data_IF_868285030303
#
_entry.id   IF_868285030303
#
_cell.length_a   1.000
_cell.length_b   1.000
_cell.length_c   1.000
_cell.angle_alpha   90.00
_cell.angle_beta   90.00
_cell.angle_gamma   90.00
#
_symmetry.space_group_name_H-M   'P 1'
#
loop_
_entity.id
_entity.type
_entity.pdbx_description
1 polymer ?
#
# COMPACT_ATOMS: atom_id res chain seq x y z
N UNK A 1 32.35 4.03 4.13
CA UNK A 1 32.66 3.16 4.40
C UNK A 1 32.25 1.62 4.82
N UNK A 2 31.34 0.58 4.43
CA UNK A 2 30.90 -0.23 4.96
C UNK A 2 31.86 -1.04 6.15
N UNK A 3 31.32 -0.89 7.09
CA UNK A 3 32.00 -1.64 8.09
C UNK A 3 32.88 -2.85 8.23
N UNK A 4 31.85 -3.66 8.05
CA UNK A 4 32.51 -4.92 7.46
C UNK A 4 33.34 -5.20 6.68
N UNK A 5 33.65 -4.52 5.57
CA UNK A 5 34.95 -4.52 4.79
C UNK A 5 36.26 -4.22 5.19
N UNK A 6 35.97 -2.89 6.42
CA UNK A 6 36.93 -1.84 7.44
C UNK A 6 37.40 -2.81 8.61
N UNK A 7 36.16 -4.07 8.85
CA UNK A 7 36.70 -4.02 10.29
C UNK A 7 36.93 -5.91 10.44
N UNK A 8 37.02 -6.54 11.58
CA UNK A 8 37.59 -7.36 11.89
C UNK A 8 37.25 -8.13 13.50
N UNK A 9 37.08 -9.33 13.60
CA UNK A 9 36.58 -9.80 14.65
C UNK A 9 35.11 -9.05 14.90
N UNK A 10 34.14 -9.35 14.21
CA UNK A 10 32.57 -8.53 14.55
C UNK A 10 32.27 -9.44 15.14
N UNK A 11 31.70 -9.10 16.32
CA UNK A 11 30.57 -9.64 17.42
C UNK A 11 29.79 -9.18 17.88
N UNK A 12 28.69 -9.63 18.09
CA UNK A 12 27.18 -8.94 18.97
C UNK A 12 27.49 -9.80 20.59
N UNK A 13 27.41 -9.15 21.47
CA UNK A 13 26.96 -9.40 22.67
C UNK A 13 25.62 -9.74 23.40
N UNK A 14 25.50 -10.80 24.40
CA UNK A 14 24.30 -10.62 25.05
C UNK A 14 23.22 -9.31 24.93
N UNK A 15 23.97 -7.98 25.78
CA UNK A 15 23.41 -7.04 25.69
C UNK A 15 23.28 -6.24 24.41
N UNK A 16 23.27 -6.90 23.49
CA UNK A 16 22.96 -6.37 22.09
C UNK A 16 24.02 -5.60 21.61
N UNK A 17 25.03 -5.21 22.35
CA UNK A 17 26.27 -4.13 21.77
C UNK A 17 27.23 -5.23 21.07
N UNK A 18 27.25 -4.21 19.78
CA UNK A 18 28.31 -4.54 18.06
C UNK A 18 29.76 -4.21 18.27
N UNK A 19 30.39 -5.24 18.57
CA UNK A 19 32.17 -5.05 19.04
C UNK A 19 32.92 -5.66 17.72
N UNK A 20 33.72 -4.52 17.12
CA UNK A 20 34.77 -4.71 16.32
C UNK A 20 36.26 -3.80 15.62
N UNK A 21 37.24 -4.76 15.63
CA UNK A 21 38.40 -4.02 15.59
C UNK A 21 38.17 -3.25 14.00
N UNK A 22 38.16 -1.96 14.10
CA UNK A 22 38.06 -1.15 12.79
C UNK A 22 39.27 -0.29 12.39
N UNK A 23 39.15 -0.28 11.08
CA UNK A 23 40.71 0.59 10.79
C UNK A 23 40.71 1.81 10.56
N UNK A 24 41.43 2.26 11.46
CA UNK A 24 41.73 3.57 10.92
C UNK A 24 42.37 4.38 10.27
N UNK A 25 42.34 5.55 9.32
CA UNK A 25 42.82 6.46 7.99
C UNK A 25 44.59 6.05 8.07
N UNK A 26 45.13 5.98 9.29
CA UNK A 26 46.31 5.98 9.59
C UNK A 26 46.86 4.02 9.05
N UNK A 27 45.91 2.95 9.02
CA UNK A 27 45.97 2.19 8.56
C UNK A 27 46.06 1.29 10.23
N UNK A 28 46.28 1.76 11.24
CA UNK A 28 45.62 0.50 12.32
C UNK A 28 44.63 0.34 12.78
N UNK A 29 44.25 -0.39 14.01
CA UNK A 29 42.91 -1.03 14.08
C UNK A 29 42.65 -0.64 15.35
N UNK A 30 41.27 0.06 15.83
CA UNK A 30 41.17 0.22 16.81
C UNK A 30 39.83 -0.48 17.36
N UNK A 31 39.64 -0.66 18.95
CA UNK A 31 38.80 -1.57 18.65
C UNK A 31 37.51 -0.72 19.23
N UNK A 32 36.47 -0.86 18.50
CA UNK A 32 35.36 -0.41 19.00
C UNK A 32 33.65 -0.42 19.28
N UNK A 33 32.95 -0.42 19.83
CA UNK A 33 31.55 -0.89 20.01
C UNK A 33 30.60 0.19 20.18
N UNK A 34 29.31 -0.35 19.53
CA UNK A 34 27.91 0.60 19.37
C UNK A 34 26.71 -0.32 19.47
N UNK A 35 25.92 0.29 20.37
CA UNK A 35 24.62 -0.54 21.04
C UNK A 35 23.50 -0.39 19.48
N UNK A 36 22.98 -1.48 19.47
CA UNK A 36 21.81 -1.39 18.44
C UNK A 36 20.16 -1.18 18.74
N UNK A 37 20.40 -1.33 19.92
CA UNK A 37 18.57 -1.20 20.26
C UNK A 37 18.28 0.24 20.43
N UNK A 38 19.38 1.61 20.57
CA UNK A 38 18.34 2.90 20.38
C UNK A 38 18.44 3.27 19.27
N UNK A 39 18.68 2.02 18.27
CA UNK A 39 18.06 2.21 16.58
C UNK A 39 17.60 1.52 15.97
N UNK A 40 16.97 0.11 16.74
CA UNK A 40 16.91 -0.79 16.38
C UNK A 40 15.49 -1.06 17.10
N UNK A 41 14.40 -1.67 16.33
CA UNK A 41 13.26 -1.98 17.19
C UNK A 41 12.47 -3.02 15.98
N UNK A 42 11.23 -3.49 17.09
CA UNK A 42 10.45 -4.55 16.07
C UNK A 42 9.00 -4.20 15.37
N UNK A 43 8.72 -4.04 14.22
CA UNK A 43 7.61 -3.93 13.49
C UNK A 43 7.54 -5.06 12.93
N UNK A 44 5.80 -5.77 13.91
CA UNK A 44 5.65 -6.99 13.70
C UNK A 44 5.58 -7.93 13.22
N UNK A 45 7.57 -8.20 13.87
CA UNK A 45 8.27 -9.55 13.24
C UNK A 45 8.87 -9.40 12.20
N UNK A 46 9.43 -7.62 12.21
CA UNK A 46 10.60 -7.52 11.11
C UNK A 46 11.41 -6.30 11.86
N UNK A 47 12.62 -6.06 11.45
CA UNK A 47 13.34 -5.24 11.76
C UNK A 47 12.97 -3.99 11.42
N UNK A 48 12.85 -2.74 12.18
CA UNK A 48 12.87 -1.63 12.15
C UNK A 48 13.93 -0.80 12.20
N UNK A 49 14.38 -0.12 11.35
CA UNK A 49 15.44 0.68 12.05
C UNK A 49 14.92 2.43 12.31
N UNK A 50 15.71 2.91 12.98
CA UNK A 50 14.70 3.92 14.06
C UNK A 50 13.85 3.93 15.09
N UNK A 51 13.44 2.89 14.97
CA UNK A 51 12.66 2.15 16.29
C UNK A 51 13.67 1.79 16.94
N UNK A 52 13.33 1.48 18.60
CA UNK A 52 14.03 1.53 19.44
C UNK A 52 13.35 -0.24 20.55
N UNK A 53 14.79 -0.92 21.11
CA UNK A 53 14.62 -1.61 22.06
C UNK A 53 13.76 -2.70 21.45
N UNK A 54 14.71 -3.27 20.05
CA UNK A 54 13.76 -4.63 19.63
C UNK A 54 14.29 -5.79 20.34
N UNK A 55 15.51 -5.75 21.02
CA UNK A 55 15.87 -7.01 22.15
C UNK A 55 14.73 -7.31 22.81
N UNK A 56 13.56 -6.46 23.50
CA UNK A 56 12.74 -6.59 24.22
C UNK A 56 11.93 -7.86 23.72
N UNK A 57 11.72 -7.41 22.33
CA UNK A 57 10.93 -8.78 21.64
C UNK A 57 11.67 -9.54 20.57
N UNK A 58 12.49 -9.80 20.81
CA UNK A 58 14.15 -10.72 20.10
C UNK A 58 14.18 -11.58 21.05
N UNK A 59 14.23 -12.62 20.05
CA UNK A 59 15.92 -13.85 20.49
C UNK A 59 16.13 -14.61 19.45
N UNK A 60 16.76 -15.33 19.80
CA UNK A 60 18.49 -16.25 18.74
C UNK A 60 19.27 -15.34 18.08
N UNK A 61 19.15 -14.25 18.63
CA UNK A 61 20.33 -13.41 17.92
C UNK A 61 21.35 -13.93 18.04
N UNK A 62 21.65 -13.55 16.24
CA UNK A 62 23.10 -13.98 16.15
C UNK A 62 23.99 -13.14 14.93
N UNK A 63 24.57 -13.42 14.11
CA UNK A 63 25.77 -12.43 13.17
C UNK A 63 26.13 -13.86 12.56
N UNK A 64 25.87 -13.63 11.30
CA UNK A 64 26.00 -14.01 10.22
C UNK A 64 27.29 -13.14 8.91
N UNK A 65 28.28 -13.75 8.13
CA UNK A 65 28.92 -12.90 7.48
C UNK A 65 28.43 -13.70 5.84
N UNK A 66 27.53 -12.54 5.01
CA UNK A 66 26.98 -13.40 3.54
C UNK A 66 26.98 -12.37 3.09
N UNK A 67 27.65 -12.95 1.67
CA UNK A 67 28.18 -12.32 0.59
C UNK A 67 29.27 -11.07 0.64
N UNK A 68 29.96 -11.47 1.79
CA UNK A 68 30.93 -10.61 2.19
C UNK A 68 30.17 -8.88 3.03
N UNK A 69 28.72 -9.04 3.52
CA UNK A 69 27.99 -8.15 4.63
C UNK A 69 28.24 -8.89 5.68
N UNK A 70 27.90 -8.22 6.75
CA UNK A 70 27.40 -8.65 8.37
C UNK A 70 26.05 -8.41 8.38
N UNK A 71 25.32 -9.72 8.32
CA UNK A 71 24.10 -10.06 8.72
C UNK A 71 23.55 -10.44 10.45
N UNK A 72 22.27 -9.44 10.72
CA UNK A 72 22.24 -9.71 11.81
C UNK A 72 20.74 -10.29 11.77
N UNK A 73 20.83 -11.57 12.40
CA UNK A 73 19.39 -12.59 12.28
C UNK A 73 19.04 -12.77 13.60
N UNK A 74 17.86 -12.65 13.71
CA UNK A 74 17.07 -12.80 14.78
C UNK A 74 16.04 -13.29 14.32
N UNK A 75 15.02 -13.59 15.75
CA UNK A 75 13.51 -14.46 15.65
C UNK A 75 12.87 -13.07 16.28
N UNK A 76 11.74 -12.37 15.75
CA UNK A 76 11.54 -11.32 16.73
C UNK A 76 9.64 -11.48 16.60
N UNK A 77 8.77 -11.03 17.61
CA UNK A 77 7.20 -11.48 18.00
C UNK A 77 6.73 -10.37 17.08
N UNK A 78 6.01 -11.11 16.51
CA UNK A 78 4.27 -10.33 15.58
C UNK A 78 3.43 -9.93 17.16
N UNK A 79 2.69 -9.51 16.42
CA UNK A 79 1.46 -8.63 16.91
C UNK A 79 0.61 -9.63 17.57
N UNK A 80 0.40 -10.42 16.69
CA UNK A 80 -0.53 -11.83 17.18
C UNK A 80 0.20 -13.01 17.95
N UNK A 81 1.58 -12.58 18.51
CA UNK A 81 1.94 -13.39 19.03
C UNK A 81 3.02 -14.60 18.80
N UNK A 82 2.81 -14.16 17.35
CA UNK A 82 3.96 -15.70 16.75
C UNK A 82 5.42 -15.13 16.51
N UNK A 83 6.37 -15.81 16.20
CA UNK A 83 7.44 -15.81 16.16
C UNK A 83 8.06 -15.45 14.92
N UNK A 84 9.01 -14.46 14.43
CA UNK A 84 9.38 -14.34 12.82
C UNK A 84 10.48 -14.43 12.59
N UNK A 85 11.41 -15.30 11.73
CA UNK A 85 12.91 -15.36 11.65
C UNK A 85 12.88 -14.05 10.74
N UNK A 86 13.87 -13.08 11.18
CA UNK A 86 14.20 -12.27 9.86
C UNK A 86 15.40 -11.68 10.20
N UNK A 87 16.22 -10.75 9.15
CA UNK A 87 17.44 -10.75 8.87
C UNK A 87 17.73 -9.28 8.66
N UNK A 88 18.62 -8.65 9.33
CA UNK A 88 19.38 -7.12 8.51
C UNK A 88 20.67 -7.43 8.38
N UNK A 89 20.93 -6.29 7.36
CA UNK A 89 22.13 -6.12 6.46
C UNK A 89 22.61 -4.70 7.86
N UNK A 90 23.68 -5.13 8.57
CA UNK A 90 23.91 -4.04 9.37
C UNK A 90 25.17 -3.12 9.02
N UNK A 91 25.53 -3.19 7.34
CA UNK A 91 26.23 -2.35 6.65
C UNK A 91 25.78 -1.55 6.57
N UNK A 92 24.22 -1.41 5.82
CA UNK A 92 23.03 -0.19 5.91
C UNK A 92 23.14 1.00 7.33
N UNK A 93 23.44 0.28 7.88
CA UNK A 93 23.06 1.14 9.76
C UNK A 93 24.09 1.41 10.28
N UNK A 94 25.53 0.58 9.81
CA UNK A 94 26.41 0.61 10.95
C UNK A 94 27.84 1.26 9.90
N UNK A 95 28.43 2.09 10.57
CA UNK A 95 29.99 2.30 9.36
C UNK A 95 30.97 2.78 10.31
N UNK A 96 32.07 2.28 9.80
CA UNK A 96 33.50 2.39 10.45
C UNK A 96 33.97 3.93 10.19
N UNK A 97 34.18 4.96 10.93
CA UNK A 97 34.08 6.42 10.81
C UNK A 97 35.85 6.31 11.58
N UNK A 98 36.91 6.11 11.00
CA UNK A 98 38.24 6.58 11.37
C UNK A 98 38.51 5.30 12.78
N UNK A 99 38.45 4.34 12.59
CA UNK A 99 37.91 3.15 14.04
C UNK A 99 37.10 3.43 14.67
N UNK A 100 35.93 4.12 14.49
CA UNK A 100 35.05 4.17 15.71
C UNK A 100 33.57 4.09 15.04
N UNK A 101 33.05 2.53 15.61
CA UNK A 101 31.57 2.24 14.92
C UNK A 101 30.72 3.45 15.33
N UNK A 102 30.13 4.15 14.44
CA UNK A 102 28.68 4.77 14.54
C UNK A 102 27.59 3.66 13.73
N UNK A 103 26.55 4.34 14.30
CA UNK A 103 25.03 4.52 13.84
C UNK A 103 25.30 5.22 12.67
N UNK A 104 24.85 4.84 11.53
CA UNK A 104 24.86 5.85 10.16
C UNK A 104 23.29 6.06 10.03
N UNK A 105 21.95 6.57 10.36
CA UNK A 105 20.78 6.59 9.70
C UNK A 105 20.23 7.54 8.51
N UNK A 106 21.82 8.27 8.48
CA UNK A 106 21.63 9.18 7.05
C UNK A 106 21.47 8.40 5.93
N UNK A 107 21.21 7.17 5.99
CA UNK A 107 21.12 6.01 4.85
C UNK A 107 19.84 6.34 4.67
N UNK A 108 18.76 6.03 5.49
CA UNK A 108 17.66 5.82 5.22
C UNK A 108 16.80 6.90 6.02
N UNK A 109 17.23 8.49 6.28
CA UNK A 109 16.54 9.19 6.23
C UNK A 109 16.05 9.60 4.44
N UNK A 110 15.26 9.55 3.75
CA UNK A 110 14.50 10.18 2.44
C UNK A 110 14.53 11.83 3.10
N UNK A 111 14.87 12.45 1.47
CA UNK A 111 14.59 13.57 2.15
C UNK A 111 13.80 14.46 2.79
N UNK A 112 13.95 15.03 4.22
CA UNK A 112 12.78 15.47 4.81
C UNK A 112 11.43 15.99 4.09
N UNK A 113 10.13 15.33 4.64
CA UNK A 113 9.19 15.35 3.82
C UNK A 113 8.45 14.34 2.95
N UNK A 114 9.25 13.20 2.56
CA UNK A 114 8.50 11.80 1.74
C UNK A 114 7.19 11.49 2.92
N UNK A 115 6.21 11.17 2.51
CA UNK A 115 5.40 10.36 2.93
C UNK A 115 5.80 8.96 2.64
N UNK A 116 6.29 8.14 3.73
CA UNK A 116 6.69 7.05 3.72
C UNK A 116 6.40 5.72 3.05
N UNK A 117 6.11 4.91 2.79
CA UNK A 117 5.64 3.47 2.38
C UNK A 117 4.31 3.41 3.68
N UNK A 118 4.76 3.60 4.87
CA UNK A 118 3.58 3.09 5.54
C UNK A 118 2.77 3.87 5.52
N UNK A 119 2.89 5.27 5.83
CA UNK A 119 1.87 6.58 5.69
C UNK A 119 0.75 6.01 4.27
N UNK A 120 1.25 5.72 3.12
CA UNK A 120 0.36 5.04 1.81
C UNK A 120 -0.24 3.91 2.16
N UNK A 121 0.47 2.96 2.79
CA UNK A 121 -0.38 1.99 2.97
C UNK A 121 -1.53 2.42 4.21
N UNK A 122 -1.34 3.07 5.48
CA UNK A 122 -2.54 3.22 6.32
C UNK A 122 -3.39 4.06 5.66
N UNK A 123 -3.12 5.01 4.51
CA UNK A 123 -4.15 5.88 3.69
C UNK A 123 -5.13 4.78 3.01
N UNK A 124 -4.13 4.04 2.09
CA UNK A 124 -4.99 2.88 1.19
C UNK A 124 -5.96 2.08 2.08
N UNK A 125 -5.17 1.81 3.55
CA UNK A 125 -6.38 1.03 4.76
C UNK A 125 -7.15 1.91 4.90
N UNK A 126 -7.23 2.80 5.63
CA UNK A 126 -8.42 3.41 5.68
C UNK A 126 -9.26 3.93 4.60
N UNK A 127 -9.00 3.99 3.38
CA UNK A 127 -9.78 4.08 2.11
C UNK A 127 -10.62 2.79 1.94
N UNK A 128 -9.78 1.49 2.39
CA UNK A 128 -10.69 0.66 2.19
C UNK A 128 -11.42 0.12 3.64
N UNK A 129 -11.19 0.60 4.88
CA UNK A 129 -12.04 0.44 6.01
C UNK A 129 -13.37 1.59 5.61
N UNK A 130 -13.02 2.48 5.34
CA UNK A 130 -14.10 3.64 5.00
C UNK A 130 -15.63 2.88 3.88
N UNK A 131 -14.50 2.11 2.55
CA UNK A 131 -15.45 1.32 1.66
C UNK A 131 -16.59 0.58 2.12
N UNK A 132 -15.50 -0.71 3.69
CA UNK A 132 -16.43 -1.52 4.30
C UNK A 132 -17.25 -0.61 5.17
N UNK A 133 -17.28 0.18 5.88
CA UNK A 133 -18.31 1.05 6.32
C UNK A 133 -19.20 1.37 5.63
N UNK A 134 -19.52 2.11 4.63
CA UNK A 134 -20.16 2.63 3.46
C UNK A 134 -20.74 1.61 3.38
N UNK A 135 -20.12 0.31 3.15
CA UNK A 135 -20.79 -0.98 2.85
C UNK A 135 -22.26 -1.92 3.20
N UNK A 136 -21.41 -1.68 4.88
CA UNK A 136 -22.62 -2.22 5.75
C UNK A 136 -23.56 -1.83 6.11
N UNK A 137 -23.21 0.21 5.96
CA UNK A 137 -24.26 1.15 6.23
C UNK A 137 -25.23 1.12 5.12
N UNK A 138 -24.94 0.96 4.22
CA UNK A 138 -26.23 0.06 2.63
C UNK A 138 -26.75 -0.82 2.89
N UNK A 139 -26.01 -1.87 3.54
CA UNK A 139 -26.93 -3.15 3.27
C UNK A 139 -27.98 -3.13 4.58
N UNK A 140 -27.35 -3.02 5.51
CA UNK A 140 -28.07 -2.97 6.64
C UNK A 140 -29.58 -1.27 6.87
N UNK A 141 -29.03 -0.21 6.00
CA UNK A 141 -30.43 0.51 5.22
C UNK A 141 -30.98 -0.18 4.74
N UNK A 142 -30.78 -0.55 3.51
CA UNK A 142 -31.63 -1.58 2.31
C UNK A 142 -32.15 -2.63 3.19
N UNK A 143 -31.71 -3.84 3.90
CA UNK A 143 -32.36 -4.67 4.78
C UNK A 143 -33.47 -4.26 5.22
N UNK A 144 -33.57 -2.92 6.22
CA UNK A 144 -34.33 -2.88 6.75
C UNK A 144 -35.46 -2.09 6.28
N UNK A 145 -35.62 -1.69 5.35
CA UNK A 145 -36.59 -0.26 4.45
C UNK A 145 -37.51 -1.48 3.47
N UNK A 146 -36.27 -2.65 2.69
CA UNK A 146 -37.09 -3.87 2.07
C UNK A 146 -37.92 -4.98 3.18
N UNK A 147 -37.77 -4.89 4.16
CA UNK A 147 -38.44 -5.92 5.29
C UNK A 147 -39.36 -5.15 5.25
N UNK A 148 -39.32 -3.85 5.84
CA UNK A 148 -40.88 -3.28 6.26
C UNK A 148 -42.15 -3.23 5.02
N UNK A 149 -40.88 -2.72 3.81
CA UNK A 149 -41.87 -2.75 2.73
C UNK A 149 -42.25 -4.15 2.27
N UNK A 150 -41.81 -5.40 2.16
CA UNK A 150 -41.92 -6.60 1.97
C UNK A 150 -43.77 -6.69 2.88
N UNK A 151 -43.46 -6.44 4.64
CA UNK A 151 -44.72 -6.69 5.75
C UNK A 151 -45.84 -6.04 4.79
N UNK A 152 -45.84 -4.84 4.51
CA UNK A 152 -47.05 -4.06 3.80
C UNK A 152 -47.29 -4.53 2.90
N UNK A 153 -46.40 -5.19 2.13
CA UNK A 153 -47.29 -5.84 0.41
C UNK A 153 -47.51 -6.80 0.59
N UNK A 154 -47.19 -7.76 2.03
CA UNK A 154 -48.10 -9.29 2.07
C UNK A 154 -49.21 -8.93 2.83
N UNK A 155 -49.29 -7.96 3.54
CA UNK A 155 -50.51 -7.43 3.84
C UNK A 155 -51.76 -7.30 3.40
N UNK A 156 -51.62 -6.15 2.28
CA UNK A 156 -52.37 -5.78 1.02
C UNK A 156 -52.46 -6.93 0.44
N UNK A 157 -51.58 -7.81 -0.09
CA UNK A 157 -51.75 -9.20 -0.31
C UNK A 157 -52.74 -10.12 -0.30
N UNK A 158 -53.02 -10.74 0.81
CA UNK A 158 -53.74 -10.91 2.18
C UNK A 158 -55.03 -10.02 2.38
N UNK A 159 -55.23 -9.01 2.05
CA UNK A 159 -56.33 -8.32 2.45
C UNK A 159 -56.88 -8.13 0.46
N UNK A 160 -55.93 -8.28 -0.57
CA UNK A 160 -56.43 -8.29 -1.88
C UNK A 160 -57.18 -9.84 -1.73
N UNK A 161 -56.88 -10.91 -1.01
CA UNK A 161 -56.93 -12.44 -1.10
C UNK A 161 -58.59 -12.22 -0.25
N UNK A 162 -58.87 -11.65 0.32
CA UNK A 162 -59.79 -11.99 1.66
C UNK A 162 -60.61 -10.89 1.00
N UNK A 163 -60.47 -10.17 -0.11
CA UNK A 163 -62.19 -9.26 -0.88
C UNK A 163 -62.16 -10.58 -1.79
N UNK A 164 -61.51 -11.39 -2.81
CA UNK A 164 -61.88 -12.16 -3.74
C UNK A 164 -62.77 -12.93 -3.03
N UNK A 165 -62.43 -13.62 -1.77
CA UNK A 165 -62.84 -14.38 -1.28
C UNK A 165 -64.40 -13.91 -0.93
N UNK A 166 -64.82 -13.05 -0.17
CA UNK A 166 -66.03 -12.54 0.61
C UNK A 166 -66.59 -12.07 -1.36
N UNK A 167 -66.01 -11.40 -2.18
CA UNK A 167 -66.41 -11.63 -3.32
C UNK A 167 -67.18 -12.99 -3.87
N UNK A 168 -66.66 -14.01 -3.77
CA UNK A 168 -67.22 -15.02 -4.55
C UNK A 168 -68.18 -16.24 -3.59
N UNK A 169 -68.03 -15.75 -2.15
CA UNK A 169 -68.80 -16.01 -1.38
C UNK A 169 -70.79 -15.65 -1.47
N UNK A 170 -70.69 -14.61 -2.35
CA UNK A 170 -72.32 -14.74 -3.54
C UNK A 170 -73.80 -14.64 -2.79
N UNK A 171 -73.61 -14.57 -1.33
CA UNK A 171 -74.97 -14.45 -1.10
C UNK A 171 -75.56 -13.53 -0.58
N UNK A 172 -74.65 -11.61 -0.08
CA UNK A 172 -75.49 -11.04 0.90
C UNK A 172 -74.69 -9.62 0.21
N UNK A 173 -73.95 -9.69 -0.90
CA UNK A 173 -73.33 -8.40 -1.81
C UNK A 173 -74.02 -8.40 -3.20
N UNK A 174 -75.25 -8.18 -2.90
CA UNK A 174 -76.33 -7.96 -4.61
C UNK A 174 -75.91 -6.13 -4.12
N UNK A 175 -75.95 -5.71 -2.89
CA UNK A 175 -75.52 -4.30 -3.38
C UNK A 175 -74.76 -3.44 -2.68
N UNK A 176 -74.07 -2.68 -3.21
CA UNK A 176 -72.98 -2.31 -2.94
C UNK A 176 -72.19 -1.49 -1.46
N UNK A 177 -73.33 -1.11 -1.32
CA UNK A 177 -73.41 -0.34 0.42
C UNK A 177 -72.64 -1.58 1.05
N UNK A 178 -72.33 -3.07 0.94
CA UNK A 178 -72.08 -4.04 2.14
C UNK A 178 -70.60 -4.18 1.84
N UNK A 179 -70.06 -4.10 0.60
CA UNK A 179 -68.20 -4.32 0.71
C UNK A 179 -67.46 -2.88 0.62
N UNK A 180 -67.97 -1.72 0.63
CA UNK A 180 -67.55 -0.29 0.94
C UNK A 180 -66.45 -0.21 1.86
N UNK A 181 -66.97 -0.76 3.39
CA UNK A 181 -65.83 -0.83 4.57
C UNK A 181 -64.41 -1.71 4.32
N UNK A 182 -64.71 -2.59 3.64
CA UNK A 182 -63.72 -3.71 3.31
C UNK A 182 -62.45 -3.07 2.07
N UNK A 183 -63.62 -2.62 1.07
CA UNK A 183 -62.66 -1.66 0.01
C UNK A 183 -62.03 -0.73 0.50
N UNK A 184 -62.38 0.46 1.53
CA UNK A 184 -61.82 1.33 1.56
C UNK A 184 -60.52 0.49 2.72
N UNK A 185 -60.56 -0.45 3.47
CA UNK A 185 -59.23 -1.28 3.95
C UNK A 185 -58.65 -1.75 3.39
N UNK A 186 -58.94 -2.16 2.18
CA UNK A 186 -58.05 -2.24 0.87
C UNK A 186 -56.95 -1.30 1.03
N UNK A 187 -57.61 -0.35 0.33
CA UNK A 187 -57.41 0.74 -0.34
C UNK A 187 -56.22 1.25 0.66
N UNK A 188 -56.50 1.61 1.78
CA UNK A 188 -55.76 1.81 3.22
C UNK A 188 -54.36 0.81 2.93
N UNK A 189 -54.14 -0.38 3.19
CA UNK A 189 -53.18 -1.48 2.75
C UNK A 189 -52.21 -1.29 1.53
N UNK A 190 -53.09 -1.24 0.48
CA UNK A 190 -52.41 -0.53 -0.64
C UNK A 190 -51.40 1.22 -0.52
N UNK A 191 -51.83 1.58 -0.55
CA UNK A 191 -51.29 2.95 -0.42
C UNK A 191 -50.03 2.91 1.14
N UNK A 192 -50.30 1.88 2.66
CA UNK A 192 -49.14 1.92 3.08
C UNK A 192 -48.28 1.19 2.33
N UNK A 193 -48.48 -0.14 1.77
CA UNK A 193 -47.94 -0.57 0.92
C UNK A 193 -46.67 -0.15 -0.19
N UNK A 194 -47.47 0.94 -0.73
CA UNK A 194 -46.69 2.36 -2.00
C UNK A 194 -45.93 3.28 -1.07
N UNK A 195 -46.18 3.70 -0.04
CA UNK A 195 -45.85 4.44 0.59
C UNK A 195 -44.60 3.50 1.37
N UNK A 196 -44.28 2.50 1.95
CA UNK A 196 -42.74 1.54 2.43
C UNK A 196 -42.22 1.44 1.28
N UNK A 197 -42.91 1.40 -0.06
CA UNK A 197 -41.79 1.04 -1.53
C UNK A 197 -41.25 2.10 -1.29
N UNK A 198 -41.67 3.32 -1.28
CA UNK A 198 -41.13 4.64 -1.74
C UNK A 198 -40.24 4.68 -0.42
N UNK A 199 -40.07 4.74 0.94
CA UNK A 199 -39.04 4.67 1.15
C UNK A 199 -37.70 3.50 0.60
N UNK A 200 -37.86 1.74 0.49
CA UNK A 200 -37.32 1.70 -0.52
C UNK A 200 -36.36 2.36 -1.53
N UNK A 201 -36.96 3.16 -2.38
CA UNK A 201 -36.52 3.89 -3.58
C UNK A 201 -35.48 4.63 -3.23
N UNK A 202 -36.10 5.50 -2.05
CA UNK A 202 -35.43 6.62 -1.23
C UNK A 202 -34.27 6.13 -1.00
N UNK A 203 -34.25 4.98 0.11
CA UNK A 203 -32.96 4.16 0.65
C UNK A 203 -31.81 4.40 -0.64
N UNK A 204 -32.34 3.14 -1.57
CA UNK A 204 -31.31 2.96 -2.73
C UNK A 204 -31.16 4.22 -3.49
N UNK A 205 -31.55 5.34 -3.79
CA UNK A 205 -31.04 6.69 -4.18
C UNK A 205 -30.28 7.37 -3.23
N UNK A 206 -30.46 7.13 -1.82
CA UNK A 206 -29.53 7.39 -0.89
C UNK A 206 -27.98 6.30 -1.45
N UNK A 207 -28.04 5.75 -1.22
CA UNK A 207 -27.20 5.05 -1.18
C UNK A 207 -26.33 4.91 -2.93
N UNK A 208 -27.10 4.99 -3.87
CA UNK A 208 -26.20 5.32 -5.13
C UNK A 208 -25.26 6.74 -4.68
N UNK A 209 -26.39 7.47 -3.93
CA UNK A 209 -25.43 9.15 -4.07
C UNK A 209 -24.24 9.13 -3.03
N UNK A 210 -24.82 8.46 -1.89
CA UNK A 210 -23.04 7.70 -1.10
C UNK A 210 -22.16 7.36 -1.56
N UNK A 211 -22.36 6.64 -2.63
CA UNK A 211 -21.25 5.69 -3.15
C UNK A 211 -20.80 6.83 -4.33
N UNK A 212 -21.22 7.75 -5.26
CA UNK A 212 -21.13 8.34 -6.22
C UNK A 212 -20.09 9.52 -5.38
N UNK A 213 -20.71 9.76 -3.80
CA UNK A 213 -19.60 10.62 -2.79
C UNK A 213 -18.69 9.81 -2.50
N UNK A 214 -18.23 9.25 -2.24
CA UNK A 214 -17.30 8.35 -1.84
C UNK A 214 -16.04 8.34 -3.46
N UNK A 215 -16.32 7.93 -4.13
CA UNK A 215 -16.04 7.86 -5.23
C UNK A 215 -14.83 9.63 -5.57
N UNK A 216 -15.71 10.49 -5.65
CA UNK A 216 -15.65 11.56 -6.37
C UNK A 216 -14.91 11.95 -4.99
N UNK A 217 -14.85 11.92 -3.97
CA UNK A 217 -14.38 12.13 -3.02
C UNK A 217 -12.95 11.44 -2.17
N UNK A 218 -13.43 10.20 -1.21
CA UNK A 218 -12.04 9.91 -0.63
C UNK A 218 -11.34 9.14 -2.05
N UNK A 219 -12.06 8.17 -2.38
CA UNK A 219 -10.81 7.15 -3.20
C UNK A 219 -10.77 7.80 -4.22
N UNK A 220 -11.35 9.39 -4.92
CA UNK A 220 -10.61 10.18 -5.67
C UNK A 220 -9.16 10.69 -4.84
N UNK A 221 -9.29 11.43 -4.11
CA UNK A 221 -8.10 12.09 -3.21
C UNK A 221 -7.43 11.08 -3.14
N UNK A 222 -7.36 9.62 -2.44
CA UNK A 222 -6.12 8.73 -2.32
C UNK A 222 -5.59 8.13 -3.55
N UNK A 223 -6.34 8.36 -4.85
CA UNK A 223 -5.46 7.79 -5.79
C UNK A 223 -4.54 8.54 -6.41
N UNK A 224 -5.20 10.18 -6.54
CA UNK A 224 -4.33 11.37 -6.72
C UNK A 224 -3.21 11.56 -5.87
N UNK A 225 -3.44 11.43 -4.44
CA UNK A 225 -2.09 11.42 -3.30
C UNK A 225 -0.67 10.41 -3.75
N UNK A 226 -1.65 8.84 -3.88
CA UNK A 226 -1.06 7.85 -4.39
C UNK A 226 0.03 7.75 -5.53
N UNK A 227 -0.63 9.09 -7.16
CA UNK A 227 0.27 8.90 -7.86
C UNK A 227 0.83 9.85 -7.96
N UNK A 228 0.64 11.26 -6.95
CA UNK A 228 1.91 12.17 -6.87
C UNK A 228 2.74 11.80 -5.93
N UNK A 229 2.86 10.65 -5.03
CA UNK A 229 3.87 9.91 -4.67
C UNK A 229 4.62 8.81 -5.33
N UNK A 230 4.35 8.61 -6.17
CA UNK A 230 4.88 7.75 -7.22
C UNK A 230 5.66 7.94 -7.79
N UNK A 231 4.59 9.75 -8.45
CA UNK A 231 6.05 10.62 -9.68
C UNK A 231 7.12 11.43 -8.83
N UNK A 232 7.21 11.69 -7.57
CA UNK A 232 7.94 11.76 -6.47
C UNK A 232 9.31 10.73 -6.58
N UNK A 233 8.93 9.47 -6.49
CA UNK A 233 9.61 8.35 -5.80
C UNK A 233 10.61 8.18 -7.34
N UNK A 234 9.48 8.24 -8.68
CA UNK A 234 10.04 7.95 -9.83
C UNK A 234 11.10 8.94 -10.53
N UNK A 235 11.09 10.00 -10.04
CA UNK A 235 12.15 11.50 -9.48
C UNK A 235 13.10 11.26 -9.28
N UNK A 236 13.28 10.25 -7.87
CA UNK A 236 14.16 10.37 -7.03
C UNK A 236 14.88 9.24 -7.56
N UNK A 237 14.39 8.29 -8.19
CA UNK A 237 15.15 6.46 -8.59
C UNK A 237 16.01 7.77 -9.67
N UNK A 238 15.50 8.27 -10.60
CA UNK A 238 15.88 8.62 -12.05
C UNK A 238 17.36 9.40 -11.48
N UNK A 239 16.86 10.41 -10.48
CA UNK A 239 18.23 11.38 -9.65
C UNK A 239 19.45 10.29 -9.73
N UNK A 240 19.13 9.28 -8.57
CA UNK A 240 20.04 8.48 -8.13
C UNK A 240 20.77 7.82 -8.94
N UNK A 241 19.89 7.28 -9.97
CA UNK A 241 20.91 6.55 -11.22
C UNK A 241 21.54 7.56 -12.38
N UNK A 242 21.32 8.81 -12.12
CA UNK A 242 22.19 9.83 -12.70
C UNK A 242 23.33 10.08 -11.91
N UNK A 243 23.19 10.05 -10.69
CA UNK A 243 24.42 9.67 -9.86
C UNK A 243 25.32 8.79 -9.57
N UNK A 244 25.06 7.86 -9.79
CA UNK A 244 25.80 6.57 -9.87
C UNK A 244 26.45 6.40 -10.97
N UNK A 245 25.80 7.11 -12.22
CA UNK A 245 26.66 7.03 -13.76
C UNK A 245 27.45 7.93 -13.44
N UNK A 246 27.58 8.88 -13.11
CA UNK A 246 28.57 9.90 -12.83
C UNK A 246 29.53 9.41 -11.73
N UNK A 247 29.74 9.01 -10.63
CA UNK A 247 30.43 8.09 -9.70
C UNK A 247 30.83 7.06 -10.17
N UNK A 248 30.60 6.14 -11.36
CA UNK A 248 31.10 5.08 -11.85
C UNK A 248 32.17 5.75 -12.96
N UNK A 249 31.93 6.52 -13.82
CA UNK A 249 32.80 7.00 -14.78
C UNK A 249 34.16 7.81 -14.12
N UNK A 250 33.53 8.61 -12.31
CA UNK A 250 34.88 8.85 -12.08
C UNK A 250 35.75 7.72 -11.28
N UNK A 251 35.13 6.72 -11.09
CA UNK A 251 36.20 5.40 -10.57
C UNK A 251 36.81 5.12 -11.55
N UNK A 252 36.30 5.30 -12.91
CA UNK A 252 37.04 4.36 -14.10
C UNK A 252 38.37 5.80 -14.15
N UNK A 253 37.98 6.73 -14.41
CA UNK A 253 39.21 7.87 -14.57
C UNK A 253 39.65 7.65 -13.35
N UNK A 254 40.03 7.48 -12.27
CA UNK A 254 40.84 7.20 -10.99
C UNK A 254 41.66 5.94 -11.04
N UNK A 255 40.76 4.99 -11.72
CA UNK A 255 41.73 3.67 -11.88
C UNK A 255 42.33 3.45 -13.11
N UNK A 256 42.26 5.02 -14.17
CA UNK A 256 43.05 4.89 -15.49
C UNK A 256 44.11 5.83 -14.87
N UNK A 257 44.56 6.94 -14.16
CA UNK A 257 45.46 7.49 -13.29
C UNK A 257 46.32 6.63 -12.70
N UNK A 258 45.83 5.75 -12.09
CA UNK A 258 46.73 4.82 -11.19
C UNK A 258 47.26 3.87 -12.18
N UNK A 259 46.74 3.13 -13.08
CA UNK A 259 47.41 2.39 -14.67
C UNK A 259 48.65 3.15 -14.92
N UNK A 260 48.13 4.55 -15.20
CA UNK A 260 49.14 5.35 -15.96
C UNK A 260 50.04 5.91 -15.28
N UNK A 261 50.21 6.11 -13.98
CA UNK A 261 51.05 6.58 -12.42
C UNK A 261 52.09 5.03 -12.10
N UNK A 262 51.86 3.68 -12.75
CA UNK A 262 52.17 2.56 -12.32
C UNK A 262 53.18 2.31 -13.79
N UNK A 263 52.49 2.77 -14.78
CA UNK A 263 53.26 2.40 -16.24
C UNK A 263 54.90 3.45 -16.16
N UNK A 264 54.29 4.47 -15.16
CA UNK A 264 55.22 5.82 -16.05
C UNK A 264 56.42 5.32 -14.68
N UNK A 265 56.27 4.81 -13.43
CA UNK A 265 56.93 4.21 -12.11
C UNK A 265 57.44 2.87 -12.83
N UNK A 266 57.03 1.84 -13.99
CA UNK A 266 57.53 0.73 -14.90
C UNK A 266 58.95 1.70 -15.48
N UNK A 267 58.56 1.99 -16.19
CA UNK A 267 59.61 2.92 -17.20
C UNK A 267 60.57 3.42 -16.49
N UNK A 268 60.18 4.27 -15.75
CA UNK A 268 61.19 5.05 -14.96
C UNK A 268 62.15 4.10 -14.45
N UNK A 269 61.58 2.99 -13.91
CA UNK A 269 62.80 1.81 -13.22
C UNK A 269 62.96 1.28 -14.45
N UNK A 270 63.30 0.72 -15.46
CA UNK A 270 64.10 0.53 -16.58
C UNK A 270 64.77 1.03 -17.10
N UNK A 271 64.45 2.19 -17.19
CA UNK A 271 65.37 3.20 -17.73
C UNK A 271 66.44 3.51 -16.59
N UNK A 272 66.42 3.17 -15.33
CA UNK A 272 67.34 3.41 -14.53
C UNK A 272 68.19 2.45 -14.48
N UNK A 273 67.37 1.33 -14.74
CA UNK A 273 68.34 -0.29 -14.88
C UNK A 273 69.32 -0.16 -16.05
N UNK A 274 68.74 0.50 -17.13
CA UNK A 274 69.53 1.08 -18.24
C UNK A 274 70.83 1.95 -18.32
N UNK A 275 70.32 2.83 -17.67
CA UNK A 275 71.36 4.18 -17.25
C UNK A 275 72.58 2.56 -16.26
N UNK A 276 72.04 2.58 -15.19
CA UNK A 276 72.87 1.71 -14.53
C UNK A 276 73.77 0.39 -15.08
N UNK A 277 73.28 0.32 -15.89
CA UNK A 277 74.23 -0.88 -16.77
C UNK A 277 74.84 -0.15 -17.33
N UNK A 278 75.10 1.15 -18.18
CA UNK A 278 75.90 1.56 -18.62
C UNK A 278 77.17 2.37 -18.02
N UNK A 279 76.31 3.08 -16.74
CA UNK A 279 77.59 3.51 -15.78
C UNK A 279 78.50 2.74 -15.14
N UNK A 280 78.28 1.31 -15.25
CA UNK A 280 79.02 0.81 -14.01
C UNK A 280 80.55 0.01 -15.07
N UNK A 281 80.81 0.58 -15.90
CA UNK A 281 82.08 0.77 -16.07
C UNK A 281 82.92 1.67 -15.37
N UNK A 282 82.31 3.07 -14.90
CA UNK A 282 83.48 3.80 -14.78
C UNK A 282 83.36 4.22 -13.40
N UNK A 283 84.23 3.80 -12.54
CA UNK A 283 84.61 4.62 -10.93
C UNK A 283 84.33 5.80 -10.62
N UNK A 284 83.59 6.46 -10.13
CA UNK A 284 83.34 7.12 -8.74
C UNK A 284 82.53 7.21 -7.75
N UNK A 285 82.74 6.92 -6.46
CA UNK A 285 81.36 6.83 -5.59
C UNK A 285 81.30 7.71 -4.67
N UNK A 286 81.76 9.55 -4.96
CA UNK A 286 81.66 10.68 -4.43
C UNK A 286 80.17 11.65 -4.98
N UNK A 287 80.22 11.42 -6.43
CA UNK A 287 78.74 12.00 -6.33
C UNK A 287 77.38 11.37 -6.32
N UNK A 288 77.21 9.87 -6.29
CA UNK A 288 76.33 9.47 -6.14
C UNK A 288 75.66 9.54 -4.56
N UNK A 289 75.92 10.22 -3.30
CA UNK A 289 74.78 10.78 -2.90
C UNK A 289 74.07 11.49 -2.84
N UNK A 290 73.92 12.69 -3.26
CA UNK A 290 73.48 13.27 -3.57
C UNK A 290 71.61 13.00 -4.94
N UNK A 291 72.27 12.36 -5.54
CA UNK A 291 71.47 11.67 -6.76
C UNK A 291 70.65 10.29 -6.00
N UNK A 292 71.19 9.82 -4.76
CA UNK A 292 70.48 8.67 -3.92
C UNK A 292 69.05 9.14 -2.67
N UNK A 293 69.58 10.59 -2.71
CA UNK A 293 68.63 11.33 -1.64
C UNK A 293 67.36 12.37 -2.55
N UNK A 294 67.78 12.63 -3.75
CA UNK A 294 67.18 13.24 -4.90
C UNK A 294 65.70 12.09 -5.47
N UNK A 295 66.39 11.17 -5.40
CA UNK A 295 65.53 9.89 -5.66
C UNK A 295 65.10 9.09 -4.54
N UNK A 296 65.00 9.81 -3.62
CA UNK A 296 64.53 8.98 -2.41
C UNK A 296 63.38 9.66 -1.88
N UNK A 297 63.27 11.48 -2.05
CA UNK A 297 62.52 12.23 -1.80
C UNK A 297 61.34 12.17 -3.08
N UNK A 298 62.03 11.52 -4.36
CA UNK A 298 60.84 11.38 -5.47
C UNK A 298 59.91 9.95 -5.16
N UNK A 299 60.68 9.39 -4.52
CA UNK A 299 60.05 7.84 -4.52
C UNK A 299 58.47 8.01 -3.15
N UNK A 300 59.48 8.65 -2.27
CA UNK A 300 58.34 9.05 -1.19
C UNK A 300 57.19 9.99 -1.29
N UNK A 301 57.29 10.74 -2.41
CA UNK A 301 56.54 11.41 -3.10
C UNK A 301 55.45 11.00 -4.44
N UNK A 302 55.81 9.48 -4.67
CA UNK A 302 55.05 8.93 -5.45
C UNK A 302 54.24 8.07 -4.63
N UNK A 303 54.86 7.57 -3.48
CA UNK A 303 54.07 6.79 -2.63
C UNK A 303 53.24 7.32 -1.96
N UNK A 304 53.18 8.66 -2.19
CA UNK A 304 52.26 9.26 -1.28
C UNK A 304 51.36 9.45 -2.30
N UNK A 305 51.14 9.54 -3.33
CA UNK A 305 50.50 10.30 -4.47
C UNK A 305 49.86 9.04 -4.57
N UNK A 306 50.31 7.94 -4.72
CA UNK A 306 49.39 6.60 -4.59
C UNK A 306 48.57 6.33 -3.84
N UNK A 307 48.95 6.46 -2.55
CA UNK A 307 48.09 6.35 -1.29
C UNK A 307 47.20 6.94 -1.12
N UNK A 308 47.38 8.54 -1.82
CA UNK A 308 46.02 9.41 -2.15
C UNK A 308 44.92 9.04 -2.89
N UNK A 309 45.69 8.53 -3.78
CA UNK A 309 44.79 7.94 -5.17
C UNK A 309 43.26 6.71 -4.63
N UNK A 310 43.97 5.66 -4.15
CA UNK A 310 44.09 4.57 -3.70
C UNK A 310 42.98 4.87 -2.26
N UNK A 311 43.17 6.05 -1.62
CA UNK A 311 41.93 6.52 -0.81
C UNK A 311 40.79 7.04 -1.47
N UNK A 312 41.00 7.58 -2.58
CA UNK A 312 39.88 8.92 -2.66
C UNK A 312 39.12 7.26 -3.95
N UNK A 313 40.04 6.30 -4.48
CA UNK A 313 39.16 5.22 -4.94
C UNK A 313 38.18 4.50 -3.47
N UNK A 314 38.77 4.42 -2.63
CA UNK A 314 38.26 3.55 -1.44
C UNK A 314 37.21 4.61 -0.82
N UNK A 315 36.93 5.53 -1.36
CA UNK A 315 36.02 6.54 -0.58
C UNK A 315 34.95 6.36 -1.43
N UNK A 316 35.45 6.78 -2.71
CA UNK A 316 34.08 6.87 -4.30
C UNK A 316 33.94 5.82 -4.21
N UNK A 317 34.34 4.51 -4.20
CA UNK A 317 33.89 3.61 -3.98
C UNK A 317 32.76 3.34 -2.80
N UNK A 318 32.94 3.26 -1.60
CA UNK A 318 32.14 3.83 -0.72
C UNK A 318 30.92 4.45 -1.07
N UNK A 319 30.78 5.63 -1.53
CA UNK A 319 29.76 6.56 -2.44
C UNK A 319 29.01 5.75 -3.23
N UNK A 320 29.73 5.02 -3.91
CA UNK A 320 29.12 3.78 -5.13
C UNK A 320 28.01 2.69 -4.15
N UNK A 321 28.75 1.58 -3.43
CA UNK A 321 28.16 1.05 -2.55
C UNK A 321 26.69 1.78 -1.65
N UNK A 322 26.66 2.79 -1.16
CA UNK A 322 25.62 3.77 -0.30
C UNK A 322 24.55 4.04 -1.38
N UNK A 323 25.14 4.71 -3.01
CA UNK A 323 24.73 5.09 -3.66
C UNK A 323 23.27 3.47 -4.52
N UNK A 324 24.19 2.64 -4.44
CA UNK A 324 23.41 1.09 -4.83
C UNK A 324 22.08 1.00 -3.58
N UNK A 325 22.64 0.93 -2.59
CA UNK A 325 21.80 0.53 -1.33
C UNK A 325 20.26 1.88 -1.29
N UNK A 326 20.52 3.11 -1.77
CA UNK A 326 19.90 4.12 -2.17
C UNK A 326 18.54 2.87 -3.13
N UNK A 327 19.31 3.11 -3.69
CA UNK A 327 18.25 2.96 -5.53
C UNK A 327 17.19 1.91 -4.98
N UNK A 328 18.15 0.29 -4.22
CA UNK A 328 17.49 -0.61 -4.38
C UNK A 328 16.16 -0.50 -3.24
N UNK A 329 16.25 0.85 -2.11
CA UNK A 329 15.51 1.19 -1.17
C UNK A 329 14.35 2.20 -2.09
N UNK A 330 14.66 2.91 -2.73
CA UNK A 330 13.58 3.37 -3.65
C UNK A 330 12.89 2.57 -4.97
N UNK A 331 13.27 1.91 -4.99
CA UNK A 331 13.04 0.82 -6.44
C UNK A 331 12.13 0.04 -5.70
N UNK A 332 11.91 -0.35 -4.38
CA UNK A 332 10.72 -1.68 -3.56
C UNK A 332 9.99 -0.43 -3.07
N UNK A 333 10.06 1.10 -2.72
CA UNK A 333 8.88 2.23 -2.25
C UNK A 333 8.54 2.38 -3.80
N UNK A 334 8.63 2.34 -4.58
CA UNK A 334 8.32 2.50 -5.94
C UNK A 334 7.10 1.20 -6.50
N UNK A 335 7.65 0.19 -6.17
CA UNK A 335 7.48 -1.77 -5.99
C UNK A 335 5.80 -1.06 -5.06
N UNK A 336 5.93 -1.10 -3.99
CA UNK A 336 5.07 -0.95 -3.09
C UNK A 336 3.73 0.32 -3.13
N UNK A 337 4.04 1.70 -3.55
CA UNK A 337 3.25 2.98 -4.36
C UNK A 337 2.32 2.17 -5.13
N UNK A 338 2.62 1.33 -6.91
CA UNK A 338 2.62 0.97 -7.38
C UNK A 338 1.45 -0.45 -6.89
N UNK A 339 1.88 -1.30 -6.27
CA UNK A 339 0.62 -2.22 -5.63
C UNK A 339 -0.36 -1.59 -4.93
N UNK A 340 -0.08 -0.23 -3.83
CA UNK A 340 -1.11 0.12 -3.51
C UNK A 340 -2.27 1.12 -4.72
N UNK A 341 -1.51 1.83 -5.92
CA UNK A 341 -1.97 2.24 -6.54
C UNK A 341 -3.09 1.27 -7.39
N UNK A 342 -2.53 0.25 -8.05
CA UNK A 342 -3.51 -0.87 -8.38
C UNK A 342 -4.86 -1.44 -7.11
N UNK A 343 -4.10 -1.60 -6.06
CA UNK A 343 -5.41 -1.87 -5.16
C UNK A 343 -6.84 -0.45 -4.70
N UNK A 344 -6.57 0.50 -4.90
CA UNK A 344 -7.08 1.20 -5.81
C UNK A 344 -8.05 1.69 -6.83
N UNK A 345 -7.24 1.71 -7.81
CA UNK A 345 -7.86 1.33 -8.99
C UNK A 345 -9.04 -0.07 -9.57
N UNK A 346 -8.79 -1.05 -8.41
CA UNK A 346 -9.77 -1.92 -8.29
C UNK A 346 -10.82 -1.80 -7.95
N UNK A 347 -10.41 -1.40 -6.74
CA UNK A 347 -11.34 -1.06 -5.44
C UNK A 347 -12.36 -0.06 -6.24
N UNK A 348 -11.51 1.56 -7.07
CA UNK A 348 -12.73 1.77 -8.14
C UNK A 348 -13.58 1.10 -9.10
N UNK A 349 -13.15 0.15 -9.81
CA UNK A 349 -13.60 -0.28 -10.69
C UNK A 349 -15.02 -1.18 -10.04
N UNK A 350 -14.91 -1.84 -9.13
CA UNK A 350 -15.53 -2.45 -7.72
C UNK A 350 -16.90 -1.45 -7.42
N UNK A 351 -16.22 -0.42 -6.95
CA UNK A 351 -17.25 0.72 -6.74
C UNK A 351 -18.03 1.28 -7.87
N UNK A 352 -17.49 1.49 -9.09
CA UNK A 352 -18.59 1.70 -10.48
C UNK A 352 -19.17 0.76 -10.84
N UNK A 353 -18.96 -0.37 -10.51
CA UNK A 353 -19.86 -1.53 -10.68
C UNK A 353 -21.13 -1.59 -9.89
N UNK A 354 -20.92 -1.35 -8.74
CA UNK A 354 -22.20 -1.13 -7.81
C UNK A 354 -22.59 -0.01 -7.92
N UNK A 355 -22.42 0.90 -8.52
CA UNK A 355 -23.45 2.23 -8.72
C UNK A 355 -24.15 1.76 -9.84
N UNK A 356 -23.81 1.43 -11.00
CA UNK A 356 -24.34 0.93 -11.86
C UNK A 356 -25.52 0.01 -11.39
N UNK A 357 -25.42 -1.16 -10.62
CA UNK A 357 -26.14 -1.84 -10.17
C UNK A 357 -27.40 -1.56 -9.43
N UNK A 358 -26.71 -0.46 -8.66
CA UNK A 358 -27.81 0.44 -8.13
C UNK A 358 -28.44 1.03 -8.21
N UNK A 359 -27.92 1.82 -9.50
CA UNK A 359 -28.54 3.29 -10.17
C UNK A 359 -30.18 2.11 -10.96
N UNK A 360 -29.49 0.66 -11.19
CA UNK A 360 -30.56 -0.31 -12.38
C UNK A 360 -31.64 -0.76 -11.44
N UNK A 361 -31.10 -1.04 -10.44
CA UNK A 361 -31.83 -1.20 -8.56
C UNK A 361 -33.23 -0.25 -8.54
N UNK A 362 -32.73 0.95 -8.79
CA UNK A 362 -33.18 1.94 -8.61
C UNK A 362 -34.65 2.22 -9.33
N UNK A 363 -33.95 2.31 -10.55
CA UNK A 363 -34.91 2.06 -12.30
C UNK A 363 -36.20 1.20 -11.78
N UNK A 364 -35.95 -0.38 -11.40
CA UNK A 364 -36.78 -1.28 -11.13
C UNK A 364 -37.40 -1.00 -10.02
N UNK A 365 -37.13 -0.35 -9.19
CA UNK A 365 -38.55 -0.39 -8.08
C UNK A 365 -38.86 0.94 -8.03
N UNK A 366 -38.69 2.15 -8.70
CA UNK A 366 -39.80 2.81 -9.30
C UNK A 366 -40.64 2.42 -10.14
N UNK A 367 -40.15 2.08 -10.89
CA UNK A 367 -41.45 1.70 -12.20
C UNK A 367 -42.47 0.51 -11.46
N UNK A 368 -42.23 -0.40 -10.28
CA UNK A 368 -42.88 -0.82 -9.80
C UNK A 368 -43.76 0.06 -8.63
N UNK A 369 -42.86 0.80 -8.29
CA UNK A 369 -43.91 2.29 -7.61
C UNK A 369 -44.99 2.55 -8.40
N UNK A 370 -45.00 2.94 -9.55
CA UNK A 370 -45.80 3.31 -10.10
C UNK A 370 -46.61 2.43 -10.88
N UNK A 371 -45.89 1.58 -10.97
CA UNK A 371 -47.76 0.46 -11.23
C UNK A 371 -47.97 0.37 -9.85
N UNK A 372 -47.89 0.40 -8.91
CA UNK A 372 -48.89 0.58 -7.45
C UNK A 372 -49.53 1.38 -7.36
N UNK A 373 -48.90 2.74 -7.74
CA UNK A 373 -49.36 4.10 -7.59
C UNK A 373 -50.96 3.85 -8.36
N UNK A 374 -50.47 3.92 -9.41
CA UNK A 374 -51.53 3.41 -10.93
C UNK A 374 -53.15 2.59 -10.10
N UNK A 375 -52.38 1.19 -9.70
CA UNK A 375 -53.37 0.25 -9.40
C UNK A 375 -54.45 1.28 -8.03
N UNK A 376 -53.83 1.77 -7.25
CA UNK A 376 -54.18 2.57 -6.32
C UNK A 376 -55.74 3.43 -6.74
N UNK A 377 -55.16 4.37 -7.84
CA UNK A 377 -55.96 4.58 -8.99
C UNK A 377 -56.99 4.53 -9.26
N UNK A 378 -56.51 3.24 -9.48
CA UNK A 378 -57.62 2.56 -10.91
C UNK A 378 -58.47 1.80 -10.05
N UNK A 379 -57.62 1.18 -8.63
CA UNK A 379 -58.99 0.49 -7.68
C UNK A 379 -60.35 1.76 -7.17
N UNK A 380 -59.65 3.05 -6.49
CA UNK A 380 -60.11 3.91 -6.29
C UNK A 380 -61.29 4.62 -7.40
N UNK A 381 -61.27 4.43 -8.83
CA UNK A 381 -61.99 4.58 -9.82
C UNK A 381 -62.91 3.61 -9.97
N UNK A 382 -62.61 2.10 -10.03
CA UNK A 382 -63.67 1.24 -9.85
C UNK A 382 -64.58 0.92 -8.42
N UNK A 383 -63.96 1.92 -7.17
CA UNK A 383 -64.74 1.85 -6.26
C UNK A 383 -65.79 3.33 -6.10
N UNK A 384 -65.73 4.40 -7.03
CA UNK A 384 -66.18 5.05 -7.48
C UNK A 384 -67.40 4.75 -8.50
N UNK A 385 -67.15 4.21 -10.17
CA UNK A 385 -68.19 4.49 -10.55
C UNK A 385 -68.98 3.14 -10.91
N UNK A 386 -69.12 2.37 -9.71
CA UNK A 386 -69.97 1.35 -9.77
C UNK A 386 -70.08 0.28 -10.43
N UNK A 387 -68.59 -0.05 -10.81
CA UNK A 387 -68.86 -1.43 -11.32
C UNK A 387 -69.22 -2.95 -10.66
N UNK A 388 -69.72 -3.65 -11.74
CA UNK A 388 -69.84 -4.59 -11.38
C UNK A 388 -68.97 -5.57 -10.14
N UNK A 389 -69.27 -6.60 -9.30
CA UNK A 389 -68.53 -7.15 -8.50
C UNK A 389 -67.80 -8.00 -9.73
N UNK A 390 -67.80 -8.42 -10.71
CA UNK A 390 -66.97 -9.01 -11.43
C UNK A 390 -66.19 -8.41 -12.28
N UNK A 391 -66.28 -6.83 -12.78
CA UNK A 391 -65.33 -5.98 -13.11
C UNK A 391 -64.15 -5.67 -11.84
N UNK A 392 -64.52 -5.13 -10.38
CA UNK A 392 -64.24 -5.00 -9.32
C UNK A 392 -62.71 -6.61 -9.77
N UNK A 393 -63.60 -7.63 -8.93
CA UNK A 393 -62.43 -9.08 -9.10
C UNK A 393 -61.54 -8.88 -10.12
N UNK A 394 -61.61 -8.54 -11.59
CA UNK A 394 -60.47 -8.63 -12.34
C UNK A 394 -59.40 -7.58 -12.16
N UNK A 395 -60.21 -5.79 -11.41
CA UNK A 395 -59.11 -5.13 -10.85
C UNK A 395 -58.28 -5.63 -9.62
N UNK A 396 -59.24 -6.88 -8.80
CA UNK A 396 -58.44 -7.46 -7.75
C UNK A 396 -56.90 -8.00 -7.82
N UNK A 397 -57.33 -8.82 -9.20
CA UNK A 397 -56.48 -10.12 -9.92
C UNK A 397 -55.43 -9.32 -10.58
N UNK A 398 -55.60 -8.03 -11.23
CA UNK A 398 -54.44 -6.94 -11.46
C UNK A 398 -53.68 -6.54 -10.10
N UNK A 399 -54.31 -6.34 -9.30
CA UNK A 399 -53.57 -5.74 -7.73
C UNK A 399 -52.68 -6.85 -7.46
N UNK A 400 -52.92 -8.37 -7.65
CA UNK A 400 -52.69 -9.57 -7.50
C UNK A 400 -51.10 -9.68 -7.81
N UNK A 401 -51.29 -9.50 -9.34
CA UNK A 401 -49.99 -9.97 -10.52
C UNK A 401 -49.11 -8.59 -9.93
N UNK A 402 -49.23 -7.23 -9.85
CA UNK A 402 -48.50 -6.32 -9.38
C UNK A 402 -47.80 -6.50 -8.14
N UNK A 403 -48.35 -7.27 -7.38
CA UNK A 403 -47.79 -7.16 -6.18
C UNK A 403 -47.27 -8.47 -6.31
N UNK A 404 -47.09 -9.33 -6.81
CA UNK A 404 -46.13 -10.15 -7.21
C UNK A 404 -45.13 -10.06 -7.51
N UNK A 405 -45.20 -9.18 -8.75
CA UNK A 405 -43.91 -8.64 -8.96
C UNK A 405 -42.83 -7.25 -8.09
N UNK A 406 -43.22 -6.78 -6.98
CA UNK A 406 -43.25 -6.06 -6.51
C UNK A 406 -42.55 -7.10 -5.14
N UNK A 407 -42.96 -8.27 -4.78
CA UNK A 407 -42.35 -9.43 -4.11
C UNK A 407 -41.26 -9.87 -5.16
N UNK A 408 -41.32 -10.12 -6.20
CA UNK A 408 -40.05 -10.64 -6.84
C UNK A 408 -38.63 -9.44 -7.12
N UNK A 409 -39.06 -8.30 -6.83
CA UNK A 409 -37.85 -7.13 -7.15
C UNK A 409 -37.28 -7.38 -5.40
N UNK A 410 -38.33 -7.51 -4.06
CA UNK A 410 -37.75 -7.85 -3.09
C UNK A 410 -36.82 -8.76 -3.01
N UNK A 411 -36.74 -10.27 -3.74
CA UNK A 411 -35.52 -11.20 -3.81
C UNK A 411 -34.45 -10.69 -4.34
N UNK A 412 -34.36 -8.87 -4.74
CA UNK A 412 -32.86 -8.49 -5.02
C UNK A 412 -32.43 -8.64 -3.21
N UNK A 413 -33.30 -7.92 -2.61
CA UNK A 413 -32.63 -7.65 -1.34
C UNK A 413 -32.31 -8.55 -0.55
N UNK A 414 -32.33 -9.78 -0.84
CA UNK A 414 -32.07 -10.98 0.18
C UNK A 414 -30.64 -11.28 0.40
N UNK A 415 -30.15 -11.51 1.59
CA UNK A 415 -28.96 -11.22 1.46
C UNK A 415 -27.64 -11.56 1.84
N UNK A 416 -27.97 -12.76 0.92
CA UNK A 416 -27.18 -13.25 0.04
C UNK A 416 -26.87 -12.52 -1.39
N UNK A 417 -28.10 -12.09 -2.04
CA UNK A 417 -27.49 -11.09 -3.12
C UNK A 417 -27.47 -10.10 -2.55
N UNK A 418 -27.50 -9.36 -2.09
CA UNK A 418 -27.04 -8.12 -1.13
C UNK A 418 -25.55 -8.06 -0.91
N UNK A 419 -24.98 -9.03 -0.35
CA UNK A 419 -23.85 -9.76 -0.47
C UNK A 419 -22.98 -9.87 -1.57
N UNK A 420 -23.89 -10.63 -2.14
CA UNK A 420 -22.94 -10.94 -3.69
C UNK A 420 -22.94 -9.36 -4.25
N UNK A 421 -23.88 -8.75 -4.30
CA UNK A 421 -23.87 -7.34 -5.41
C UNK A 421 -22.59 -6.17 -4.62
N UNK A 422 -22.61 -6.29 -3.77
CA UNK A 422 -21.88 -5.33 -2.43
C UNK A 422 -20.76 -6.03 -2.19
N UNK A 423 -20.35 -6.83 -3.10
CA UNK A 423 -18.40 -7.22 -3.03
C UNK A 423 -17.65 -6.43 -3.24
N UNK A 424 -17.16 -5.72 -2.43
CA UNK A 424 -16.24 -4.34 -2.39
C UNK A 424 -14.45 -5.23 -2.37
#
# INVERSE_FOLDING_TARGET
MSFTKSSRGISVTPDFQLSAECKQINGHFKRSSVRLDPVLGNADGSFHVEGRDFSKSARDVSLKVENGSTILHASLRRKDGAWQETALNLDVIVANRNGSLVIDTSTIQSPDGAVTCDALEKLVEECRQAATDLKNQIRDQLTRESNQASQSVNTAFKGIAQMQEALNDGGAYADRQHFQPEAGHLRFLLSDATGQWSKVEDAVGTASQHIKGFQRTKLHSVIAEIEATERKIAADVDRTMLEQKETKIHLESLSDQIGQHQKEHSTALDQRHDAWARTASVLVPFVFIPLAVEASDERAQWDKQVTDLENAITETSCLRDRLDGLQIGLERALQTANQGSERCRRLRADVGTLSEELDGLEERIHDKKCMMTDYVQTLREAESDGVTALEYSQTLQEGREILQEVLYVKQEFDPEKLHVMLQL
#
